data_IF_275281004556
#
_entry.id   IF_275281004556
#
_cell.length_a   1.000
_cell.length_b   1.000
_cell.length_c   1.000
_cell.angle_alpha   90.00
_cell.angle_beta   90.00
_cell.angle_gamma   90.00
#
_symmetry.space_group_name_H-M   'P 1'
#
loop_
_entity.id
_entity.type
_entity.pdbx_description
1 polymer ?
#
# COMPACT_ATOMS: atom_id res chain seq x y z
N UNK A 1 -7.34 5.74 9.90
CA UNK A 1 -8.54 5.71 9.20
C UNK A 1 -9.03 4.43 8.42
N UNK A 2 -9.00 3.38 8.30
CA UNK A 2 -10.41 2.50 8.03
C UNK A 2 -10.76 2.34 8.71
N UNK A 3 -9.96 1.30 10.16
CA UNK A 3 -9.72 1.03 11.29
C UNK A 3 -10.77 1.99 12.18
N UNK A 4 -10.25 3.49 12.05
CA UNK A 4 -10.95 4.53 12.43
C UNK A 4 -12.13 4.91 12.37
N UNK A 5 -12.72 4.66 11.31
CA UNK A 5 -13.92 4.86 10.31
C UNK A 5 -15.21 4.20 10.89
N UNK A 6 -14.48 2.70 10.86
CA UNK A 6 -15.56 2.18 11.34
C UNK A 6 -15.31 1.37 12.81
N UNK A 7 -14.23 2.00 13.84
CA UNK A 7 -14.53 1.63 15.04
C UNK A 7 -13.56 -0.36 15.14
N UNK A 8 -13.34 -0.93 13.90
CA UNK A 8 -13.15 -1.88 14.13
C UNK A 8 -11.91 -2.53 13.83
N UNK A 9 -11.37 -3.11 13.73
CA UNK A 9 -9.31 -3.82 13.04
C UNK A 9 -10.17 -4.33 12.01
N UNK A 10 -9.32 -4.03 11.19
CA UNK A 10 -9.37 -4.67 9.51
C UNK A 10 -9.56 -6.84 9.62
N UNK A 11 -8.16 -7.09 10.55
CA UNK A 11 -9.16 -8.83 10.88
C UNK A 11 -10.58 -9.14 11.33
N UNK A 12 -10.91 -8.10 11.88
CA UNK A 12 -12.10 -8.11 12.29
C UNK A 12 -13.97 -8.06 11.28
N UNK A 13 -12.95 -7.29 10.54
CA UNK A 13 -13.76 -6.07 9.49
C UNK A 13 -13.74 -7.68 8.10
N UNK A 14 -12.66 -7.74 7.63
CA UNK A 14 -12.70 -9.00 7.06
C UNK A 14 -13.34 -10.63 7.27
N UNK A 15 -13.33 -10.93 8.79
CA UNK A 15 -13.91 -12.25 9.14
C UNK A 15 -15.54 -11.62 8.96
N UNK A 16 -16.23 -10.69 9.44
CA UNK A 16 -17.68 -10.07 9.79
C UNK A 16 -17.65 -9.70 8.10
N UNK A 17 -17.47 -9.69 7.23
CA UNK A 17 -18.26 -9.20 6.49
C UNK A 17 -17.67 -8.95 5.20
N UNK A 18 -15.93 -9.85 4.96
CA UNK A 18 -15.45 -10.20 3.83
C UNK A 18 -14.85 -9.39 3.26
N UNK A 19 -13.91 -9.55 2.22
CA UNK A 19 -12.67 -8.72 1.50
C UNK A 19 -13.45 -8.03 0.39
N UNK A 20 -14.58 -8.39 -0.10
CA UNK A 20 -15.60 -7.59 -1.12
C UNK A 20 -15.97 -6.36 -0.48
N UNK A 21 -16.33 -6.34 0.74
CA UNK A 21 -16.86 -5.09 1.54
C UNK A 21 -15.58 -4.52 2.04
N UNK A 22 -14.80 -5.16 2.61
CA UNK A 22 -13.27 -4.45 2.83
C UNK A 22 -13.04 -3.35 1.73
N UNK A 23 -13.00 -4.21 0.34
CA UNK A 23 -12.04 -3.33 -0.88
C UNK A 23 -13.37 -2.01 -0.95
N UNK A 24 -15.04 -2.46 -1.19
CA UNK A 24 -15.34 -0.93 -1.32
C UNK A 24 -15.32 -0.24 -0.34
N UNK A 25 -15.74 -0.15 1.30
CA UNK A 25 -14.65 0.75 2.05
C UNK A 25 -13.30 1.69 1.80
N UNK A 26 -12.42 0.94 1.33
CA UNK A 26 -11.55 0.74 1.50
C UNK A 26 -11.15 2.38 0.09
N UNK A 27 -11.97 1.80 -0.98
CA UNK A 27 -12.11 3.08 -2.27
C UNK A 27 -12.96 4.17 -1.74
N UNK A 28 -13.83 4.10 -0.95
CA UNK A 28 -14.97 5.22 -0.62
C UNK A 28 -13.83 6.21 0.23
N UNK A 29 -13.07 5.42 0.84
CA UNK A 29 -12.05 6.21 1.93
C UNK A 29 -11.12 6.80 1.28
N UNK A 30 -10.53 6.06 0.19
CA UNK A 30 -8.94 6.55 -0.99
C UNK A 30 -9.73 7.62 -1.67
N UNK A 31 -11.20 7.68 -1.94
CA UNK A 31 -11.96 9.02 -2.59
C UNK A 31 -11.94 10.18 -1.71
N UNK A 32 -12.13 10.15 -0.40
CA UNK A 32 -12.61 11.10 0.78
C UNK A 32 -11.35 11.55 0.98
N UNK A 33 -9.97 10.79 1.08
CA UNK A 33 -8.57 11.20 1.48
C UNK A 33 -8.21 11.95 0.39
N UNK A 34 -8.43 11.67 -1.15
CA UNK A 34 -7.76 12.54 -2.22
C UNK A 34 -8.46 13.57 -2.35
N UNK A 35 -9.67 13.37 -2.33
CA UNK A 35 -10.21 14.92 -2.29
C UNK A 35 -10.14 16.21 -0.85
N UNK A 36 -9.65 15.98 0.11
CA UNK A 36 -9.01 16.70 1.23
C UNK A 36 -7.43 16.55 1.19
N UNK A 37 -6.76 15.63 1.19
CA UNK A 37 -5.47 15.55 1.08
C UNK A 37 -4.54 16.88 0.26
N UNK A 38 -3.97 17.66 1.13
CA UNK A 38 -3.14 18.66 0.78
C UNK A 38 -1.43 18.61 1.21
N UNK A 39 -0.49 18.75 0.80
CA UNK A 39 0.80 18.50 1.25
C UNK A 39 0.87 17.35 1.87
N UNK A 40 0.27 16.36 1.73
CA UNK A 40 0.42 15.10 2.61
C UNK A 40 0.88 13.89 1.98
N UNK A 41 1.06 12.41 2.78
CA UNK A 41 1.48 11.35 2.65
C UNK A 41 0.75 10.41 2.96
N UNK A 42 -0.21 9.77 2.24
CA UNK A 42 -1.05 8.49 2.15
C UNK A 42 -0.56 7.30 1.77
N UNK A 43 -0.19 6.59 3.03
CA UNK A 43 0.03 5.44 3.17
C UNK A 43 -0.98 4.11 2.79
N UNK A 44 -0.81 3.71 1.95
CA UNK A 44 -2.13 3.00 1.09
C UNK A 44 -1.54 1.69 1.57
N UNK A 45 -2.45 0.58 1.99
CA UNK A 45 -2.42 -0.47 2.19
C UNK A 45 -2.10 -1.53 0.33
N UNK A 46 -1.66 -2.61 1.06
CA UNK A 46 -1.06 -2.96 -0.89
C UNK A 46 -1.73 -4.19 -1.81
N UNK A 47 -3.24 -3.41 -1.61
CA UNK A 47 -4.41 -4.02 -2.02
C UNK A 47 -5.05 -2.74 -2.88
N UNK A 48 -4.61 -1.77 -2.88
CA UNK A 48 -5.00 -0.64 -3.21
C UNK A 48 -5.35 -0.49 -4.57
N UNK A 49 -4.46 -1.08 -5.07
CA UNK A 49 -3.99 -0.94 -6.40
C UNK A 49 -4.72 -1.92 -7.38
N UNK A 50 -5.79 -2.67 -6.49
CA UNK A 50 -6.64 -3.34 -7.17
C UNK A 50 -8.18 -2.90 -7.69
N UNK A 51 -8.05 -1.91 -7.29
CA UNK A 51 -9.07 -1.06 -7.66
C UNK A 51 -8.70 0.19 -8.73
N UNK A 52 -8.74 0.35 -9.57
CA UNK A 52 -8.31 1.25 -11.10
C UNK A 52 -9.40 2.70 -10.19
N UNK A 53 -10.13 2.80 -10.25
CA UNK A 53 -10.96 4.03 -9.25
C UNK A 53 -9.92 4.46 -8.01
N UNK A 54 -9.35 3.72 -7.18
CA UNK A 54 -8.32 4.25 -6.37
C UNK A 54 -7.32 4.58 -7.11
N UNK A 55 -6.84 4.11 -8.00
CA UNK A 55 -5.27 4.45 -8.89
C UNK A 55 -5.64 5.81 -9.56
N UNK A 56 -7.07 6.40 -9.99
CA UNK A 56 -7.32 7.89 -10.57
C UNK A 56 -7.73 8.50 -9.69
N UNK A 57 -8.28 8.36 -8.41
CA UNK A 57 -8.33 9.68 -7.92
C UNK A 57 -6.29 9.67 -6.67
N UNK A 58 -5.57 8.82 -6.45
CA UNK A 58 -4.30 8.55 -6.29
C UNK A 58 -3.70 9.95 -7.23
N UNK A 59 -3.63 9.77 -8.44
CA UNK A 59 -2.84 10.16 -9.44
C UNK A 59 -3.32 11.13 -9.59
N UNK A 60 -4.11 11.68 -9.53
CA UNK A 60 -4.91 12.72 -9.68
C UNK A 60 -4.66 14.17 -9.30
N UNK A 61 -3.61 13.96 -7.82
CA UNK A 61 -3.10 15.20 -7.85
C UNK A 61 -1.89 14.82 -7.04
N UNK A 62 -1.81 13.49 -7.39
CA UNK A 62 -0.48 12.59 -6.08
C UNK A 62 0.56 11.98 -7.19
N UNK A 63 1.69 11.82 -6.41
CA UNK A 63 2.39 10.98 -6.79
C UNK A 63 2.84 9.47 -6.18
N UNK A 64 2.83 8.45 -7.23
CA UNK A 64 2.58 7.13 -6.54
C UNK A 64 4.16 6.48 -6.11
N UNK A 65 4.63 6.76 -5.12
CA UNK A 65 5.71 6.02 -4.92
C UNK A 65 5.38 4.73 -4.05
N UNK A 66 6.23 3.46 -5.24
CA UNK A 66 6.16 2.13 -4.95
C UNK A 66 7.29 1.49 -3.94
N UNK A 67 7.25 1.32 -3.07
CA UNK A 67 8.27 0.95 -2.72
C UNK A 67 8.64 -1.19 -2.46
N UNK A 68 9.49 -1.31 -3.01
CA UNK A 68 9.81 -2.64 -3.11
C UNK A 68 10.71 -3.61 -2.21
N UNK A 69 10.71 -4.90 -1.69
CA UNK A 69 11.71 -5.78 -1.42
C UNK A 69 11.74 -6.86 -1.67
N UNK A 70 12.72 -7.48 -1.33
CA UNK A 70 13.21 -8.81 -1.92
C UNK A 70 11.80 -9.74 -1.00
N UNK A 71 11.92 -10.77 -1.04
CA UNK A 71 10.55 -11.93 -0.68
C UNK A 71 10.94 -12.14 0.86
N UNK A 72 12.06 -12.34 0.94
CA UNK A 72 12.93 -12.78 2.28
C UNK A 72 12.75 -11.27 3.00
N UNK A 73 13.18 -10.68 2.89
CA UNK A 73 12.98 -8.95 3.25
C UNK A 73 11.65 -8.62 3.95
N UNK A 74 10.79 -9.04 3.07
CA UNK A 74 9.33 -8.81 2.96
C UNK A 74 8.85 -9.69 4.46
N UNK A 75 9.17 -11.39 4.06
CA UNK A 75 8.62 -12.35 5.35
C UNK A 75 9.29 -11.70 6.68
N UNK A 76 10.48 -11.28 6.91
CA UNK A 76 10.97 -11.42 7.45
C UNK A 76 10.62 -9.94 8.70
N UNK A 77 9.55 -8.49 7.83
CA UNK A 77 8.98 -7.72 8.46
C UNK A 77 7.99 -8.06 9.04
N UNK A 78 7.42 -8.79 8.31
CA UNK A 78 6.15 -8.53 8.26
C UNK A 78 5.72 -10.39 9.26
N UNK A 79 6.25 -11.20 9.18
CA UNK A 79 6.12 -12.68 9.89
C UNK A 79 5.20 -12.75 11.43
N UNK A 80 5.73 -11.32 12.22
CA UNK A 80 5.00 -10.61 13.81
C UNK A 80 3.83 -10.20 13.71
N UNK A 81 3.44 -9.87 12.64
CA UNK A 81 2.08 -8.40 12.29
C UNK A 81 1.04 -9.67 12.11
N UNK A 82 0.49 -9.67 13.51
CA UNK A 82 -0.81 -10.31 14.16
C UNK A 82 -2.15 -9.23 13.52
N UNK A 83 -1.95 -8.16 12.78
CA UNK A 83 -2.98 -7.04 12.20
C UNK A 83 -3.32 -7.71 11.04
N UNK A 84 -2.57 -8.74 10.40
CA UNK A 84 -2.80 -8.77 8.96
C UNK A 84 -3.59 -10.21 9.03
N UNK A 85 -4.90 -10.29 8.21
CA UNK A 85 -5.89 -11.32 7.86
C UNK A 85 -5.19 -12.11 6.52
N UNK A 86 -5.22 -13.16 6.77
CA UNK A 86 -4.55 -14.04 5.49
C UNK A 86 -6.01 -14.31 4.49
N UNK A 87 -5.18 -13.94 3.27
CA UNK A 87 -5.63 -13.61 2.24
C UNK A 87 -6.34 -14.85 1.01
N UNK A 88 -5.63 -16.09 2.11
CA UNK A 88 -6.05 -17.40 1.46
C UNK A 88 -6.31 -18.29 2.29
N UNK A 89 -6.89 -19.37 2.80
CA UNK A 89 -6.54 -20.03 3.36
C UNK A 89 -6.05 -21.40 2.60
N UNK A 90 -4.74 -22.39 3.52
CA UNK A 90 -4.42 -23.22 3.20
C UNK A 90 -2.70 -23.56 2.39
N UNK A 91 -2.25 -22.18 2.04
CA UNK A 91 -1.34 -21.71 1.93
C UNK A 91 -0.08 -21.27 3.05
N UNK A 92 0.92 -21.64 2.82
CA UNK A 92 1.94 -21.62 4.02
C UNK A 92 1.99 -19.99 3.80
N UNK A 93 2.60 -18.82 5.29
CA UNK A 93 2.63 -17.63 4.95
C UNK A 93 3.29 -17.30 3.74
N UNK A 94 4.25 -17.77 3.34
CA UNK A 94 5.56 -17.96 2.71
C UNK A 94 4.73 -17.48 0.93
N UNK A 95 4.06 -19.05 0.39
CA UNK A 95 3.71 -19.04 -0.38
C UNK A 95 2.54 -17.84 -1.31
N UNK A 96 1.80 -17.61 -0.18
CA UNK A 96 0.91 -16.39 0.09
C UNK A 96 1.63 -14.91 -0.11
N UNK A 97 2.43 -15.12 0.30
CA UNK A 97 3.37 -13.89 0.20
C UNK A 97 3.72 -13.69 -1.50
N UNK A 98 4.21 -15.16 -1.55
CA UNK A 98 4.55 -14.92 -3.47
C UNK A 98 3.58 -15.10 -3.78
N UNK A 99 2.44 -15.60 -3.96
CA UNK A 99 1.44 -15.27 -4.94
C UNK A 99 0.90 -13.98 -5.03
N UNK A 100 0.76 -13.23 -3.80
CA UNK A 100 -0.02 -12.12 -3.61
C UNK A 100 1.30 -11.10 -4.60
N UNK A 101 2.37 -10.80 -4.61
CA UNK A 101 3.74 -10.42 -5.22
C UNK A 101 3.45 -10.61 -6.52
N UNK A 102 3.08 -11.88 -6.84
CA UNK A 102 3.06 -12.73 -8.59
C UNK A 102 1.74 -11.28 -9.42
N UNK A 103 0.60 -12.15 -8.44
CA UNK A 103 -0.28 -11.38 -9.36
C UNK A 103 -0.57 -10.12 -9.22
N UNK A 104 0.20 -9.05 -8.53
CA UNK A 104 0.05 -7.75 -8.19
C UNK A 104 1.36 -6.98 -8.69
N UNK A 105 2.52 -7.59 -8.87
CA UNK A 105 3.21 -6.90 -9.72
C UNK A 105 3.62 -5.78 -10.86
N UNK A 106 2.50 -6.22 -11.74
CA UNK A 106 1.97 -5.69 -12.53
C UNK A 106 1.59 -4.60 -12.43
N UNK A 107 0.39 -4.29 -11.52
CA UNK A 107 -0.44 -2.97 -10.74
C UNK A 107 0.37 -2.43 -10.49
N UNK A 108 1.18 -2.46 -9.39
CA UNK A 108 2.22 -2.28 -8.65
C UNK A 108 3.05 -1.06 -9.69
N UNK A 109 3.88 -1.78 -10.80
CA UNK A 109 5.02 -1.24 -11.44
C UNK A 109 3.51 0.11 -12.62
N UNK A 110 2.42 -0.36 -12.99
CA UNK A 110 1.80 0.71 -13.91
C UNK A 110 1.36 2.10 -12.74
N UNK A 111 1.25 1.40 -11.47
CA UNK A 111 0.87 2.48 -10.70
C UNK A 111 2.06 3.63 -10.21
N UNK A 112 2.81 2.91 -10.22
CA UNK A 112 4.00 3.73 -9.75
C UNK A 112 4.96 4.68 -10.47
N UNK A 113 5.05 5.82 -9.96
CA UNK A 113 5.87 7.23 -11.23
C UNK A 113 7.29 7.01 -10.40
N UNK A 114 7.67 6.03 -8.77
CA UNK A 114 8.54 6.16 -8.43
C UNK A 114 8.76 5.14 -8.24
N UNK A 115 9.49 3.91 -8.49
CA UNK A 115 10.15 2.74 -7.09
C UNK A 115 11.48 2.67 -6.38
N UNK A 116 11.38 2.59 -5.37
CA UNK A 116 12.23 2.28 -4.31
C UNK A 116 12.61 1.42 -4.02
N UNK A 117 13.61 0.60 -3.93
CA UNK A 117 13.98 -0.91 -3.67
C UNK A 117 14.29 -0.42 -1.70
N UNK A 118 13.88 -1.11 -1.04
CA UNK A 118 14.18 -1.09 0.69
C UNK A 118 15.06 -2.18 1.28
N UNK A 119 15.60 -3.11 0.70
CA UNK A 119 15.60 -4.57 0.77
C UNK A 119 16.39 -4.44 1.41
N UNK A 120 17.94 -3.17 1.63
CA UNK A 120 18.90 -3.49 2.03
C UNK A 120 19.28 -1.97 2.49
N UNK A 121 18.22 -1.13 2.87
CA UNK A 121 17.84 0.56 2.82
C UNK A 121 17.22 0.35 4.31
N UNK A 122 17.89 1.65 4.93
CA UNK A 122 17.39 2.09 6.27
C UNK A 122 16.00 2.59 6.02
N UNK A 123 15.00 2.83 7.06
CA UNK A 123 13.92 4.08 6.73
C UNK A 123 14.36 5.09 6.06
N UNK A 124 15.60 5.87 6.58
CA UNK A 124 15.94 7.04 6.49
C UNK A 124 16.84 7.31 5.11
N UNK A 125 17.34 6.42 4.67
CA UNK A 125 17.69 6.22 3.61
C UNK A 125 17.01 6.35 2.34
N UNK A 126 15.88 5.30 2.34
CA UNK A 126 15.04 5.53 1.97
C UNK A 126 13.61 6.81 1.47
N UNK A 127 13.64 7.37 2.49
CA UNK A 127 13.08 8.85 2.89
C UNK A 127 14.02 9.91 2.22
N UNK A 128 14.92 9.64 2.26
CA UNK A 128 16.00 10.69 1.58
C UNK A 128 15.81 10.41 0.14
N UNK A 129 16.15 9.11 -0.48
CA UNK A 129 15.99 8.99 -1.66
C UNK A 129 14.34 9.31 -2.56
N UNK A 130 13.41 9.25 -1.69
CA UNK A 130 12.05 9.75 -2.41
C UNK A 130 11.99 11.56 -2.61
N UNK A 131 12.85 11.82 -1.40
CA UNK A 131 12.50 13.19 -1.10
C UNK A 131 13.91 13.87 -2.31
N UNK A 132 14.89 13.39 -2.55
CA UNK A 132 15.16 13.55 -3.97
C UNK A 132 14.99 13.54 -5.36
N UNK A 133 14.19 12.24 -5.52
CA UNK A 133 12.93 12.28 -6.55
C UNK A 133 11.88 13.70 -6.63
N UNK A 134 11.43 13.62 -5.25
CA UNK A 134 10.14 14.63 -5.15
C UNK A 134 10.47 16.04 -5.67
N UNK A 135 12.33 16.32 -5.00
CA UNK A 135 13.14 17.52 -5.87
C UNK A 135 12.96 17.81 -6.71
N UNK A 136 13.64 16.76 -7.71
CA UNK A 136 13.36 17.12 -8.76
C UNK A 136 12.57 17.08 -9.82
N UNK A 137 11.02 16.51 -9.47
CA UNK A 137 9.95 16.81 -10.22
C UNK A 137 9.35 18.29 -9.61
N UNK A 138 9.92 19.02 -8.50
CA UNK A 138 9.26 20.49 -8.30
C UNK A 138 7.93 19.64 -7.20
N UNK A 139 7.98 18.33 -6.29
CA UNK A 139 7.03 18.37 -5.40
C UNK A 139 7.36 18.80 -4.31
N UNK A 140 7.91 18.99 -3.86
CA UNK A 140 9.06 19.59 -2.56
C UNK A 140 10.21 20.06 -2.78
N UNK A 141 10.51 21.40 -1.79
CA UNK A 141 11.62 22.20 -1.89
C UNK A 141 12.94 21.59 -1.12
N UNK A 142 13.80 21.39 -1.79
CA UNK A 142 15.32 21.42 -1.24
C UNK A 142 15.16 21.83 0.12
#
# INVERSE_FOLDING_TARGET
MISESVEKSIPDMVEQEGWENFRKLESEIVAEVCDRAKNSIIDCGGGVVLSDANMVNLKREGVCILLTASLETIIKRIRHDKNRPSLESGLSFKEEQRKIIAERESRYRIAADFICDTSQRRPIETAEKITEFLSTKGWVEK
#
